data_IF_614292722362
#
_entry.id   IF_614292722362
#
_cell.length_a   1.000
_cell.length_b   1.000
_cell.length_c   1.000
_cell.angle_alpha   90.00
_cell.angle_beta   90.00
_cell.angle_gamma   90.00
#
_symmetry.space_group_name_H-M   'P 1'
#
loop_
_entity.id
_entity.type
_entity.pdbx_description
1 polymer ?
#
# COMPACT_ATOMS: atom_id res chain seq x y z
N UNK A 1 44.80 6.83 -40.16
CA UNK A 1 45.15 6.63 -38.65
C UNK A 1 43.67 7.68 -38.21
N UNK A 2 42.79 6.67 -38.01
CA UNK A 2 41.56 6.96 -37.44
C UNK A 2 40.88 6.45 -36.29
N UNK A 3 41.55 7.13 -35.36
CA UNK A 3 40.74 6.63 -33.59
C UNK A 3 39.72 7.67 -33.74
N UNK A 4 38.60 7.20 -33.54
CA UNK A 4 37.06 7.94 -33.45
C UNK A 4 36.85 7.43 -31.91
N UNK A 5 37.19 8.36 -30.55
CA UNK A 5 36.60 7.90 -29.60
C UNK A 5 35.29 7.94 -29.57
N UNK A 6 34.27 7.00 -29.39
CA UNK A 6 32.87 7.04 -29.43
C UNK A 6 32.40 6.13 -28.33
N UNK A 7 32.58 6.20 -27.06
CA UNK A 7 31.95 5.60 -26.01
C UNK A 7 30.57 5.86 -25.41
N UNK A 8 29.86 5.61 -26.02
CA UNK A 8 27.85 6.07 -25.23
C UNK A 8 28.03 4.82 -24.11
N UNK A 9 27.86 5.55 -22.77
CA UNK A 9 27.95 5.22 -22.18
C UNK A 9 26.46 4.89 -21.97
N UNK A 10 25.72 4.36 -22.83
CA UNK A 10 24.17 3.02 -21.99
C UNK A 10 24.56 2.67 -20.62
N UNK A 11 23.96 3.56 -19.78
CA UNK A 11 23.25 3.00 -18.66
C UNK A 11 22.48 1.34 -18.53
N UNK A 12 23.13 0.86 -18.58
CA UNK A 12 22.62 -0.34 -18.20
C UNK A 12 21.42 -0.63 -17.31
N UNK A 13 20.24 -0.49 -17.42
CA UNK A 13 19.24 -0.96 -16.14
C UNK A 13 19.15 -2.14 -15.34
N UNK A 14 18.58 -2.04 -14.39
CA UNK A 14 18.76 -2.76 -13.40
C UNK A 14 18.19 -4.44 -14.05
N UNK A 15 18.66 -5.19 -13.68
CA UNK A 15 17.70 -6.28 -14.28
C UNK A 15 16.57 -6.93 -13.78
N UNK A 16 15.48 -6.92 -14.74
CA UNK A 16 14.67 -7.39 -14.71
C UNK A 16 14.07 -8.83 -13.90
N UNK A 17 13.14 -8.68 -12.86
CA UNK A 17 12.84 -10.00 -11.95
C UNK A 17 12.18 -10.46 -13.44
N UNK A 18 12.00 -12.20 -13.05
CA UNK A 18 11.59 -13.12 -13.94
C UNK A 18 10.17 -13.13 -13.72
N UNK A 19 9.56 -12.63 -13.03
CA UNK A 19 8.40 -11.98 -12.93
C UNK A 19 7.90 -11.26 -14.71
N UNK A 20 8.50 -10.90 -15.25
CA UNK A 20 8.69 -9.79 -16.39
C UNK A 20 8.55 -10.81 -17.54
N UNK A 21 9.30 -12.39 -17.88
CA UNK A 21 9.05 -12.64 -18.80
C UNK A 21 7.41 -13.32 -19.04
N UNK A 22 6.03 -12.87 -18.46
CA UNK A 22 5.04 -13.36 -17.95
C UNK A 22 4.27 -11.94 -18.82
N UNK A 23 4.94 -11.02 -19.13
CA UNK A 23 3.99 -9.85 -19.81
C UNK A 23 4.52 -9.34 -20.85
N UNK A 24 3.58 -9.14 -21.67
CA UNK A 24 3.45 -8.38 -22.71
C UNK A 24 4.04 -6.72 -22.59
N UNK A 25 5.06 -6.58 -23.33
CA UNK A 25 5.97 -5.32 -22.92
C UNK A 25 5.73 -4.39 -24.07
N UNK A 26 4.69 -3.66 -24.47
CA UNK A 26 4.76 -2.44 -24.71
C UNK A 26 5.34 -1.24 -24.28
N UNK A 27 6.41 -0.54 -25.15
CA UNK A 27 7.37 0.52 -24.74
C UNK A 27 6.55 1.68 -24.69
N UNK A 28 6.79 2.65 -23.72
CA UNK A 28 5.85 3.66 -23.52
C UNK A 28 6.91 4.67 -24.24
N UNK A 29 6.13 5.90 -24.23
CA UNK A 29 7.09 6.74 -24.63
C UNK A 29 8.09 7.44 -24.10
N UNK A 30 8.12 7.35 -22.28
CA UNK A 30 9.63 7.60 -21.96
C UNK A 30 10.24 6.67 -21.42
N UNK A 31 11.33 6.68 -22.07
CA UNK A 31 12.96 5.84 -22.17
C UNK A 31 12.34 5.21 -20.77
N UNK A 32 12.37 3.45 -20.35
CA UNK A 32 12.60 3.20 -19.21
C UNK A 32 11.28 2.56 -18.03
N UNK A 33 10.07 2.84 -19.22
CA UNK A 33 8.71 2.59 -18.47
C UNK A 33 8.19 1.77 -19.48
N UNK A 34 7.51 0.12 -19.59
CA UNK A 34 6.84 -0.47 -20.01
C UNK A 34 5.57 -0.82 -19.21
N UNK A 35 4.35 -0.90 -19.84
CA UNK A 35 3.03 -1.74 -19.98
C UNK A 35 3.04 -2.69 -20.35
N UNK A 36 3.18 -3.84 -19.30
CA UNK A 36 3.04 -4.99 -18.95
C UNK A 36 1.28 -5.70 -19.31
N UNK A 37 1.39 -6.12 -20.09
CA UNK A 37 -0.01 -6.87 -20.52
C UNK A 37 -0.01 -8.17 -19.88
N UNK A 38 -0.72 -8.67 -18.76
CA UNK A 38 -0.50 -10.54 -18.71
C UNK A 38 -1.03 -10.93 -19.64
N UNK A 39 -0.59 -12.18 -20.35
CA UNK A 39 -0.59 -12.74 -21.16
C UNK A 39 -2.33 -13.91 -20.64
N UNK A 40 -2.61 -13.82 -19.27
CA UNK A 40 -3.91 -14.51 -19.34
C UNK A 40 -4.96 -14.54 -20.10
N UNK A 41 -5.67 -15.03 -21.13
CA UNK A 41 -6.83 -15.06 -22.13
C UNK A 41 -7.90 -14.92 -20.70
N UNK A 42 -8.20 -13.89 -20.29
CA UNK A 42 -9.43 -13.46 -19.47
C UNK A 42 -10.25 -13.00 -20.10
N UNK A 43 -11.25 -14.06 -20.84
CA UNK A 43 -12.55 -13.01 -21.94
C UNK A 43 -13.34 -13.24 -20.25
N UNK A 44 -13.59 -13.51 -19.05
CA UNK A 44 -14.45 -13.90 -18.40
C UNK A 44 -14.35 -12.38 -17.40
N UNK A 45 -15.15 -11.30 -17.69
CA UNK A 45 -15.06 -10.57 -16.77
C UNK A 45 -15.99 -10.81 -14.82
N UNK A 46 -14.74 -11.12 -13.96
CA UNK A 46 -15.60 -11.60 -12.87
C UNK A 46 -16.70 -11.44 -12.13
N UNK A 47 -17.74 -12.89 -11.79
CA UNK A 47 -18.43 -12.86 -10.78
C UNK A 47 -17.17 -12.66 -9.50
N UNK A 48 -17.84 -11.93 -8.72
CA UNK A 48 -17.53 -11.74 -7.05
C UNK A 48 -17.79 -12.60 -6.96
N UNK A 49 -17.33 -13.61 -6.40
CA UNK A 49 -17.63 -15.01 -5.10
C UNK A 49 -17.01 -14.11 -3.23
N UNK A 50 -17.93 -14.00 -3.38
CA UNK A 50 -17.69 -13.11 -1.70
C UNK A 50 -17.27 -14.33 -0.75
N UNK A 51 -16.03 -15.08 -0.73
CA UNK A 51 -15.62 -15.89 0.22
C UNK A 51 -15.02 -15.38 1.53
N UNK A 52 -16.01 -15.38 2.61
CA UNK A 52 -15.34 -14.68 3.92
C UNK A 52 -15.62 -15.90 5.01
N UNK A 53 -14.28 -16.21 6.14
CA UNK A 53 -14.94 -17.21 7.08
C UNK A 53 -13.87 -16.11 8.10
N UNK A 54 -14.77 -16.75 9.11
CA UNK A 54 -13.93 -15.93 10.50
C UNK A 54 -13.08 -16.85 11.20
N UNK A 55 -12.13 -16.15 11.50
CA UNK A 55 -10.78 -17.18 11.80
C UNK A 55 -10.39 -16.12 13.28
N UNK A 56 -11.19 -15.16 14.11
CA UNK A 56 -10.90 -14.50 14.70
C UNK A 56 -10.36 -15.50 16.28
N UNK A 57 -11.17 -16.58 16.46
CA UNK A 57 -10.85 -17.87 17.43
C UNK A 57 -9.34 -18.45 17.00
N UNK A 58 -8.74 -18.46 16.00
CA UNK A 58 -7.43 -18.88 15.61
C UNK A 58 -6.07 -18.69 15.89
N UNK A 59 -5.14 -19.01 16.36
CA UNK A 59 -4.13 -18.85 16.09
C UNK A 59 -3.65 -18.08 14.54
N UNK A 60 -3.25 -17.20 14.17
CA UNK A 60 -3.05 -16.37 12.75
C UNK A 60 -1.78 -16.90 12.43
N UNK A 61 -1.14 -17.97 12.57
CA UNK A 61 0.06 -18.05 12.23
C UNK A 61 0.34 -17.97 10.32
N UNK A 62 2.14 -17.65 10.10
CA UNK A 62 2.27 -17.62 9.05
C UNK A 62 1.57 -19.11 8.20
N UNK A 63 1.86 -20.18 8.64
CA UNK A 63 1.64 -21.41 7.98
C UNK A 63 -0.41 -21.64 8.07
N UNK A 64 -0.75 -21.58 8.86
CA UNK A 64 -2.20 -21.53 9.10
C UNK A 64 -2.69 -20.46 7.95
N UNK A 65 -2.35 -19.62 7.77
CA UNK A 65 -3.01 -18.40 6.61
C UNK A 65 -2.42 -19.03 5.08
N UNK A 66 -1.35 -19.67 4.96
CA UNK A 66 -1.08 -20.57 3.71
C UNK A 66 -1.94 -21.55 3.55
N UNK A 67 -1.79 -22.76 4.31
CA UNK A 67 -3.23 -23.36 4.21
C UNK A 67 -4.44 -23.38 3.86
N UNK A 68 -4.78 -22.33 4.19
CA UNK A 68 -6.72 -21.67 4.18
C UNK A 68 -6.54 -21.00 2.85
N UNK A 69 -5.03 -20.17 2.44
CA UNK A 69 -5.57 -19.65 0.83
C UNK A 69 -5.10 -20.69 -0.16
N UNK A 70 -4.03 -21.88 0.40
CA UNK A 70 -4.38 -22.88 -0.34
C UNK A 70 -5.59 -23.34 -0.87
N UNK A 71 -6.15 -23.89 -0.02
CA UNK A 71 -7.43 -24.40 -0.07
C UNK A 71 -8.60 -23.54 -1.32
N UNK A 72 -8.55 -22.29 -1.23
CA UNK A 72 -9.07 -21.53 -2.06
C UNK A 72 -8.74 -21.47 -3.46
N UNK A 73 -7.03 -21.28 -2.99
CA UNK A 73 -6.84 -21.53 -4.86
C UNK A 73 -6.77 -22.81 -5.42
N UNK A 74 -7.06 -24.02 -5.05
CA UNK A 74 -7.35 -25.38 -5.18
C UNK A 74 -8.83 -25.66 -5.05
N UNK A 75 -9.68 -24.84 -4.92
CA UNK A 75 -11.13 -24.93 -5.19
C UNK A 75 -11.42 -24.13 -6.17
N UNK A 76 -10.88 -22.92 -6.80
CA UNK A 76 -11.20 -22.21 -7.42
C UNK A 76 -10.08 -22.28 -8.99
N UNK A 77 -8.65 -23.18 -8.90
CA UNK A 77 -8.04 -23.65 -9.46
C UNK A 77 -6.76 -22.15 -9.79
N UNK A 78 -5.70 -22.82 -9.56
CA UNK A 78 -4.30 -21.55 -9.49
C UNK A 78 -4.38 -21.14 -10.71
N UNK A 79 -4.90 -21.35 -12.16
CA UNK A 79 -4.76 -20.85 -13.18
C UNK A 79 -5.39 -19.61 -12.90
N UNK A 80 -6.67 -19.24 -12.29
CA UNK A 80 -7.73 -17.95 -12.16
C UNK A 80 -7.08 -16.68 -11.48
N UNK A 81 -5.92 -17.47 -10.87
CA UNK A 81 -5.11 -16.19 -9.63
C UNK A 81 -4.02 -15.35 -10.34
N UNK A 82 -4.03 -14.13 -11.15
CA UNK A 82 -2.53 -13.34 -10.82
C UNK A 82 -1.66 -12.53 -10.02
N UNK A 83 -2.16 -12.43 -8.33
CA UNK A 83 -1.89 -12.23 -7.69
C UNK A 83 -2.56 -12.32 -6.49
N UNK A 84 -1.80 -12.32 -5.05
CA UNK A 84 -2.22 -12.18 -3.67
C UNK A 84 -1.84 -10.51 -3.53
N UNK A 85 -2.82 -9.73 -2.67
CA UNK A 85 -2.25 -8.45 -2.61
C UNK A 85 -2.52 -9.03 -1.12
N UNK A 86 -1.90 -8.42 -0.17
CA UNK A 86 -1.72 -8.82 1.56
C UNK A 86 -1.31 -7.16 2.65
N UNK A 87 -1.60 -7.24 3.50
CA UNK A 87 -1.39 -6.33 4.44
C UNK A 87 0.74 -6.71 4.81
N UNK A 88 1.63 -5.86 5.25
CA UNK A 88 3.13 -6.08 5.38
C UNK A 88 3.45 -6.80 7.28
N UNK A 89 1.86 -7.22 7.67
CA UNK A 89 2.49 -8.09 9.39
C UNK A 89 2.99 -9.41 9.08
N UNK A 90 3.93 -9.47 9.78
CA UNK A 90 4.96 -10.84 9.66
C UNK A 90 4.36 -12.61 9.10
N UNK A 91 3.28 -12.28 9.64
CA UNK A 91 2.59 -13.83 9.68
C UNK A 91 1.83 -13.81 7.99
N UNK A 92 0.68 -13.17 7.31
CA UNK A 92 0.46 -12.71 6.00
C UNK A 92 1.81 -12.20 5.27
N UNK A 93 2.73 -11.60 6.14
CA UNK A 93 4.12 -12.19 4.92
C UNK A 93 4.70 -13.25 4.90
N UNK A 94 5.10 -14.40 5.90
CA UNK A 94 5.51 -14.98 5.39
C UNK A 94 3.92 -16.03 4.66
N UNK A 95 2.49 -15.82 4.74
CA UNK A 95 1.84 -16.29 3.94
C UNK A 95 2.06 -16.42 2.77
N UNK A 96 2.12 -15.25 2.43
CA UNK A 96 1.91 -15.02 0.90
C UNK A 96 3.34 -15.71 0.14
N UNK A 97 4.19 -15.55 0.77
CA UNK A 97 6.29 -15.92 0.63
C UNK A 97 6.04 -17.05 0.27
N UNK A 98 5.17 -18.12 0.82
CA UNK A 98 5.09 -19.39 0.86
C UNK A 98 4.11 -19.97 0.17
N UNK A 99 3.08 -19.45 -0.51
CA UNK A 99 2.16 -19.57 -1.38
C UNK A 99 2.77 -19.25 -2.83
N UNK A 100 3.42 -17.76 -2.93
CA UNK A 100 4.12 -17.52 -3.96
C UNK A 100 5.33 -18.50 -4.45
N UNK A 101 5.96 -19.38 -3.62
CA UNK A 101 6.69 -20.15 -3.52
C UNK A 101 6.58 -21.53 -3.91
N UNK A 102 5.39 -22.31 -4.15
CA UNK A 102 4.01 -22.82 -4.49
C UNK A 102 3.59 -22.89 -5.73
N UNK A 103 3.21 -21.52 -6.01
CA UNK A 103 2.46 -20.78 -6.92
C UNK A 103 3.13 -19.73 -7.60
N UNK A 104 4.60 -19.60 -8.10
CA UNK A 104 4.65 -18.85 -8.89
C UNK A 104 4.35 -18.03 -10.13
N UNK A 105 3.59 -18.64 -10.40
CA UNK A 105 2.52 -17.64 -11.63
C UNK A 105 2.07 -16.66 -10.79
N UNK A 106 1.55 -16.54 -9.46
CA UNK A 106 1.15 -15.87 -8.84
C UNK A 106 1.56 -14.75 -8.06
N UNK A 107 1.03 -13.41 -8.80
CA UNK A 107 2.04 -12.28 -7.55
C UNK A 107 1.83 -12.33 -6.05
N UNK A 108 2.76 -11.41 -5.84
CA UNK A 108 3.14 -11.20 -4.52
C UNK A 108 3.06 -10.16 -4.23
N UNK A 109 1.90 -9.28 -3.98
CA UNK A 109 1.59 -7.65 -3.97
C UNK A 109 1.63 -7.39 -2.55
N UNK A 110 2.03 -6.08 -1.87
CA UNK A 110 1.75 -5.71 -0.82
C UNK A 110 0.60 -4.73 -0.94
N UNK A 111 -0.40 -4.76 0.16
CA UNK A 111 -1.31 -3.63 0.03
C UNK A 111 -0.90 -2.21 0.34
N UNK A 112 -1.20 -1.29 -0.91
CA UNK A 112 -1.16 0.17 -1.44
C UNK A 112 -1.79 0.58 -0.16
N UNK A 113 -2.70 0.84 0.09
CA UNK A 113 -3.39 1.49 1.40
C UNK A 113 -2.49 1.46 2.35
N UNK A 114 -1.81 -0.15 2.51
CA UNK A 114 -1.36 -0.38 3.80
C UNK A 114 0.45 0.86 3.73
N UNK A 115 0.76 0.74 2.98
CA UNK A 115 1.91 1.02 2.33
C UNK A 115 1.93 2.69 2.34
N UNK A 116 1.27 3.63 1.91
CA UNK A 116 0.74 4.55 1.70
C UNK A 116 0.23 5.15 3.76
N UNK A 117 -0.08 4.20 4.13
CA UNK A 117 -0.59 4.75 5.49
C UNK A 117 1.31 4.63 6.24
N UNK A 118 2.02 3.59 6.26
CA UNK A 118 3.24 3.33 6.73
C UNK A 118 4.45 4.46 6.61
N UNK A 119 4.28 5.14 4.84
CA UNK A 119 4.74 6.07 4.33
C UNK A 119 4.50 7.00 5.53
N UNK A 120 3.00 7.77 5.78
CA UNK A 120 2.09 8.68 6.31
C UNK A 120 3.01 8.49 7.97
N UNK A 121 2.57 7.38 8.27
CA UNK A 121 3.69 7.56 9.77
C UNK A 121 4.90 7.46 9.74
N UNK A 122 5.94 7.17 8.95
CA UNK A 122 7.45 7.59 9.02
C UNK A 122 7.56 8.77 8.52
N UNK A 123 6.78 9.55 8.20
CA UNK A 123 6.39 11.26 8.12
C UNK A 123 6.44 12.19 9.43
N UNK A 124 5.07 11.48 10.17
CA UNK A 124 4.38 12.18 11.28
C UNK A 124 5.74 11.63 12.58
N UNK A 125 6.42 10.43 12.03
CA UNK A 125 7.45 10.18 13.35
C UNK A 125 8.96 10.80 13.25
N UNK A 126 8.83 11.19 12.02
CA UNK A 126 10.32 12.14 11.98
C UNK A 126 10.04 13.94 13.07
N UNK A 127 11.54 13.58 13.10
CA UNK A 127 11.49 15.12 14.57
C UNK A 127 10.99 16.70 14.66
N UNK A 128 11.12 16.70 13.31
CA UNK A 128 10.68 18.41 13.15
C UNK A 128 9.05 18.02 12.82
N UNK A 129 8.13 16.73 12.49
CA UNK A 129 6.88 16.12 12.56
C UNK A 129 6.60 16.65 13.70
N UNK A 130 6.77 15.67 14.89
CA UNK A 130 6.62 15.70 15.77
C UNK A 130 6.58 16.75 17.13
N UNK A 131 7.66 17.45 16.79
CA UNK A 131 7.68 19.14 17.25
C UNK A 131 6.32 20.08 17.05
N UNK A 132 6.40 19.83 15.71
CA UNK A 132 5.20 20.57 15.07
C UNK A 132 3.40 20.21 15.04
N UNK A 133 3.65 18.87 15.33
CA UNK A 133 2.44 18.37 15.98
C UNK A 133 2.38 18.99 17.33
N UNK A 134 3.06 18.98 18.23
CA UNK A 134 3.13 19.20 19.77
C UNK A 134 2.86 20.45 19.77
N UNK A 135 3.34 21.36 18.87
CA UNK A 135 3.03 22.87 18.92
C UNK A 135 1.35 23.13 18.69
N UNK A 136 1.23 22.15 17.77
CA UNK A 136 -0.15 22.11 16.59
C UNK A 136 -1.06 22.04 17.83
N UNK A 137 -0.94 20.82 19.07
CA UNK A 137 -1.80 20.13 19.84
C UNK A 137 -1.89 20.80 21.31
N UNK A 138 -0.80 21.65 21.68
CA UNK A 138 -0.78 22.86 22.06
C UNK A 138 -1.79 23.91 22.33
N UNK A 139 -1.73 24.51 21.24
CA UNK A 139 -2.77 25.64 20.43
C UNK A 139 -4.16 25.24 20.60
N UNK A 140 -4.37 23.74 20.09
CA UNK A 140 -5.63 23.40 20.13
C UNK A 140 -6.15 22.66 21.30
N UNK A 141 -5.26 22.75 22.23
CA UNK A 141 -5.62 21.78 23.66
C UNK A 141 -6.17 23.66 24.08
N UNK A 142 -5.29 24.80 24.43
CA UNK A 142 -5.70 26.20 24.86
C UNK A 142 -6.88 26.21 24.33
N UNK A 143 -7.35 26.30 23.29
CA UNK A 143 -8.62 27.29 22.64
C UNK A 143 -10.07 25.84 22.88
N UNK A 144 -9.41 24.51 23.44
CA UNK A 144 -10.34 23.52 24.05
C UNK A 144 -10.71 23.74 25.36
N UNK A 145 -9.54 23.99 26.49
CA UNK A 145 -9.64 24.23 27.91
C UNK A 145 -10.09 25.52 28.14
N UNK A 146 -9.59 26.79 27.68
CA UNK A 146 -10.24 27.87 28.01
C UNK A 146 -11.60 28.22 27.39
N UNK A 147 -12.83 28.19 28.38
CA UNK A 147 -13.87 28.07 27.88
C UNK A 147 -14.33 29.75 26.99
N UNK A 148 -13.64 30.78 27.30
CA UNK A 148 -13.61 32.12 27.08
C UNK A 148 -13.15 31.73 25.59
N UNK A 149 -11.78 31.52 25.26
CA UNK A 149 -11.13 31.48 24.12
C UNK A 149 -11.76 30.53 23.25
N UNK A 150 -12.27 29.18 23.67
CA UNK A 150 -13.06 28.87 22.85
C UNK A 150 -14.34 29.18 21.92
N UNK A 151 -15.23 30.11 23.16
CA UNK A 151 -16.31 30.68 22.47
C UNK A 151 -16.24 31.99 21.50
N UNK A 152 -14.95 32.75 21.81
CA UNK A 152 -14.51 33.52 21.14
C UNK A 152 -14.10 33.16 19.42
N UNK A 153 -12.93 31.53 19.44
CA UNK A 153 -13.02 30.69 18.35
C UNK A 153 -14.37 30.44 17.57
N UNK A 154 -15.05 30.47 18.11
CA UNK A 154 -16.50 29.76 17.70
C UNK A 154 -17.26 30.86 17.14
N UNK A 155 -17.28 31.98 17.72
CA UNK A 155 -18.13 33.05 17.26
C UNK A 155 -17.39 33.90 15.74
N UNK A 156 -15.95 33.57 15.59
CA UNK A 156 -15.40 34.34 14.70
C UNK A 156 -15.54 33.46 13.64
N UNK A 157 -15.12 32.13 14.17
CA UNK A 157 -15.58 31.00 12.83
C UNK A 157 -16.76 30.95 12.43
N UNK A 158 -18.39 31.34 12.84
CA UNK A 158 -19.45 31.90 12.53
C UNK A 158 -19.20 33.16 11.89
N UNK A 159 -18.79 33.99 12.11
CA UNK A 159 -18.62 35.76 11.39
C UNK A 159 -17.48 35.32 9.93
N UNK A 160 -16.95 34.34 10.13
CA UNK A 160 -15.75 33.98 8.54
C UNK A 160 -17.01 32.83 8.05
N UNK A 161 -17.87 32.15 8.20
CA UNK A 161 -18.94 31.22 7.78
C UNK A 161 -18.25 30.09 7.42
N UNK A 162 -17.03 29.70 8.34
CA UNK A 162 -16.42 28.58 8.56
C UNK A 162 -17.19 27.35 9.16
N UNK A 163 -17.92 26.55 8.17
CA UNK A 163 -18.58 25.69 8.41
C UNK A 163 -17.32 24.10 8.75
N UNK A 164 -17.32 23.47 9.86
CA UNK A 164 -16.75 22.21 10.20
C UNK A 164 -16.75 21.80 11.78
N UNK A 165 -16.34 20.66 12.18
CA UNK A 165 -16.55 19.91 13.13
C UNK A 165 -15.49 20.09 14.43
N UNK A 166 -14.98 21.81 14.64
CA UNK A 166 -14.05 22.09 15.78
C UNK A 166 -13.04 21.84 15.40
N UNK A 167 -12.47 22.25 16.40
CA UNK A 167 -10.73 22.05 16.37
C UNK A 167 -10.53 20.74 16.48
N UNK A 168 -9.47 19.70 16.02
CA UNK A 168 -9.24 18.65 16.71
C UNK A 168 -7.52 18.14 16.80
N UNK A 169 -7.18 17.57 17.53
CA UNK A 169 -5.88 17.44 17.65
C UNK A 169 -5.29 16.18 16.92
N UNK A 170 -4.35 15.95 16.96
CA UNK A 170 -3.70 14.99 16.40
C UNK A 170 -3.63 13.68 16.95
N UNK A 171 -4.13 12.75 17.14
CA UNK A 171 -4.29 11.89 18.13
C UNK A 171 -3.50 10.50 16.96
N UNK A 172 -2.34 9.79 17.87
CA UNK A 172 -1.84 8.67 17.18
C UNK A 172 -3.01 7.70 17.22
N UNK A 173 -3.32 6.84 16.03
CA UNK A 173 -3.98 6.08 15.91
C UNK A 173 -3.16 4.74 15.69
N UNK A 174 -3.33 3.56 16.42
CA UNK A 174 -2.58 2.68 16.77
C UNK A 174 -2.79 1.60 15.54
#
# INVERSE_FOLDING_TARGET
MVRQNNKSKGKAGRKQDEVWEYFEKKALKSPSHFLGECQSEIEDYYKIENYQKDYSSSHHTGEFLTSEIKTIIEKISAKKFSAIVTDNAANVRLARELVTQEYPKILNLRCIAHFINSITKSILDHSITTKILAACNTIAKFFKTSHICHNLLSEYAKNLEIEGGGLKCFIKTR
#
